data_IF_159515911196
#
_entry.id   IF_159515911196
#
_cell.length_a   1.000
_cell.length_b   1.000
_cell.length_c   1.000
_cell.angle_alpha   90.00
_cell.angle_beta   90.00
_cell.angle_gamma   90.00
#
_symmetry.space_group_name_H-M   'P 1'
#
loop_
_entity.id
_entity.type
_entity.pdbx_description
1 polymer ?
#
# COMPACT_ATOMS: atom_id res chain seq x y z
N UNK A 1 5.15 27.48 2.03
CA UNK A 1 6.13 26.63 1.72
C UNK A 1 6.86 25.64 2.55
N UNK A 2 6.15 24.67 2.69
CA UNK A 2 6.16 23.26 3.42
C UNK A 2 7.12 22.48 3.54
N UNK A 3 8.79 22.65 4.33
CA UNK A 3 9.81 22.02 3.78
C UNK A 3 9.54 20.45 3.98
N UNK A 4 9.24 19.45 2.77
CA UNK A 4 9.23 18.31 2.55
C UNK A 4 9.93 17.14 3.63
N UNK A 5 8.50 16.48 4.60
CA UNK A 5 9.14 15.90 5.56
C UNK A 5 9.70 14.48 5.04
N UNK A 6 9.80 14.08 3.36
CA UNK A 6 10.52 12.96 2.99
C UNK A 6 11.83 12.95 2.99
N UNK A 7 12.05 14.65 2.75
CA UNK A 7 14.00 14.30 3.01
C UNK A 7 14.51 14.34 3.96
N UNK A 8 13.95 14.99 5.40
CA UNK A 8 14.44 14.22 6.84
C UNK A 8 14.52 13.37 6.73
N UNK A 9 13.50 11.88 6.72
CA UNK A 9 13.41 10.59 6.72
C UNK A 9 14.58 10.54 5.22
N UNK A 10 14.16 10.96 4.65
CA UNK A 10 15.81 10.14 4.11
C UNK A 10 17.29 10.19 4.48
N UNK A 11 17.43 11.17 4.84
CA UNK A 11 18.69 12.04 6.09
C UNK A 11 18.81 10.75 6.94
N UNK A 12 17.66 10.64 7.90
CA UNK A 12 17.88 9.54 8.97
C UNK A 12 18.06 8.11 8.19
N UNK A 13 17.56 7.43 7.56
CA UNK A 13 17.32 5.98 6.73
C UNK A 13 18.75 6.09 6.57
N UNK A 14 19.70 6.90 5.74
CA UNK A 14 21.04 6.70 5.32
C UNK A 14 21.72 6.71 6.23
N UNK A 15 21.66 6.89 7.51
CA UNK A 15 22.68 6.72 8.83
C UNK A 15 22.78 5.07 9.38
N UNK A 16 21.89 4.98 8.94
CA UNK A 16 21.12 3.20 10.05
C UNK A 16 21.12 2.47 9.45
N UNK A 17 21.35 2.25 7.57
CA UNK A 17 21.59 1.05 7.02
C UNK A 17 22.72 -0.02 7.35
N UNK A 18 23.59 0.28 7.89
CA UNK A 18 24.75 -0.46 8.21
C UNK A 18 25.22 -1.77 9.38
N UNK A 19 23.54 -1.24 10.77
CA UNK A 19 23.89 -2.30 11.60
C UNK A 19 23.03 -3.55 11.56
N UNK A 20 23.24 -4.78 12.01
CA UNK A 20 22.74 -6.27 11.89
C UNK A 20 21.52 -5.92 12.64
N UNK A 21 20.96 -5.13 13.69
CA UNK A 21 19.93 -4.97 14.75
C UNK A 21 18.83 -4.08 13.78
N UNK A 22 18.83 -2.96 12.55
CA UNK A 22 18.26 -2.12 12.23
C UNK A 22 17.80 -3.19 10.85
N UNK A 23 18.60 -3.62 10.13
CA UNK A 23 18.33 -4.89 8.94
C UNK A 23 17.10 -6.38 9.76
N UNK A 24 16.99 -6.77 11.14
CA UNK A 24 16.09 -7.44 11.82
C UNK A 24 14.75 -6.88 12.09
N UNK A 25 15.17 -5.34 12.36
CA UNK A 25 13.80 -4.81 12.72
C UNK A 25 13.24 -3.87 11.39
N UNK A 26 13.46 -3.95 10.23
CA UNK A 26 12.90 -3.88 9.17
C UNK A 26 12.46 -4.98 8.94
N UNK A 27 12.58 -6.35 9.02
CA UNK A 27 11.94 -7.82 8.09
C UNK A 27 11.11 -7.87 9.09
N UNK A 28 10.87 -7.57 10.40
CA UNK A 28 9.78 -7.33 11.32
C UNK A 28 8.81 -6.40 10.78
N UNK A 29 8.98 -5.45 10.46
CA UNK A 29 8.11 -4.24 10.13
C UNK A 29 7.55 -4.74 8.83
N UNK A 30 8.22 -5.29 7.15
CA UNK A 30 7.44 -5.65 6.30
C UNK A 30 6.54 -6.53 6.37
N UNK A 31 7.09 -8.20 7.47
CA UNK A 31 5.85 -8.96 7.80
C UNK A 31 4.85 -8.51 8.41
N UNK A 32 4.79 -7.35 9.17
CA UNK A 32 3.87 -6.90 9.78
C UNK A 32 2.50 -6.00 8.93
N UNK A 33 3.38 -5.30 7.76
CA UNK A 33 3.05 -5.04 6.86
C UNK A 33 1.98 -5.94 5.66
N UNK A 34 2.61 -6.80 5.61
CA UNK A 34 2.39 -7.85 4.69
C UNK A 34 1.03 -8.64 5.18
N UNK A 35 1.11 -9.20 6.46
CA UNK A 35 0.11 -9.57 7.29
C UNK A 35 -1.23 -8.53 7.17
N UNK A 36 -0.88 -7.23 7.34
CA UNK A 36 -2.34 -6.30 7.22
C UNK A 36 -2.78 -6.30 6.15
N UNK A 37 -1.61 -6.12 4.47
CA UNK A 37 -2.80 -6.43 3.42
C UNK A 37 -3.31 -7.21 2.84
N UNK A 38 -2.52 -8.55 3.57
CA UNK A 38 -2.93 -10.34 3.69
C UNK A 38 -4.16 -10.08 4.19
N UNK A 39 -4.91 -9.51 5.40
CA UNK A 39 -5.74 -9.88 6.45
C UNK A 39 -7.33 -8.85 5.24
N UNK A 40 -6.93 -7.85 5.10
CA UNK A 40 -7.30 -6.65 4.49
C UNK A 40 -8.36 -7.48 3.15
N UNK A 41 -7.05 -7.78 2.51
CA UNK A 41 -7.73 -8.43 0.79
C UNK A 41 -7.83 -10.24 1.18
N UNK A 42 -8.60 -10.21 1.65
CA UNK A 42 -9.78 -12.10 1.64
C UNK A 42 -8.17 -13.18 1.70
N UNK A 43 -7.41 -12.93 2.45
CA UNK A 43 -6.06 -13.54 2.39
C UNK A 43 -5.65 -14.38 0.98
N UNK A 44 -5.98 -13.18 0.22
CA UNK A 44 -4.69 -13.70 -0.90
C UNK A 44 -3.30 -13.56 -1.44
N UNK A 45 -2.51 -14.52 -1.10
CA UNK A 45 -1.21 -14.74 -1.05
C UNK A 45 -0.28 -14.61 -2.76
N UNK A 46 -1.29 -15.37 -3.03
CA UNK A 46 -0.32 -15.40 -4.85
C UNK A 46 -0.94 -13.81 -5.06
N UNK A 47 -2.21 -13.15 -5.15
CA UNK A 47 -2.09 -12.22 -5.85
C UNK A 47 -0.94 -10.94 -5.25
N UNK A 48 -1.15 -10.67 -3.84
CA UNK A 48 -0.37 -10.16 -3.36
C UNK A 48 1.44 -10.49 -3.84
N UNK A 49 1.59 -11.84 -4.11
CA UNK A 49 3.19 -11.48 -4.33
C UNK A 49 3.66 -11.32 -5.72
N UNK A 50 2.64 -11.05 -6.35
CA UNK A 50 1.99 -10.50 -8.01
C UNK A 50 2.52 -8.97 -7.90
N UNK A 51 2.23 -8.56 -7.20
CA UNK A 51 2.13 -6.88 -7.00
C UNK A 51 4.03 -6.59 -7.58
N UNK A 52 3.78 -5.77 -9.15
CA UNK A 52 5.22 -5.43 -9.18
C UNK A 52 5.20 -4.20 -8.95
N UNK A 53 6.47 -3.71 -8.82
CA UNK A 53 6.90 -1.84 -8.20
C UNK A 53 6.44 -1.22 -9.37
N UNK A 54 6.49 -1.45 -10.76
CA UNK A 54 5.49 -0.92 -11.74
C UNK A 54 4.13 -0.33 -11.32
N UNK A 55 3.37 -1.92 -11.10
CA UNK A 55 2.24 -1.52 -10.64
C UNK A 55 1.54 -0.46 -8.82
N UNK A 56 2.76 -0.29 -8.55
CA UNK A 56 3.22 0.00 -7.36
C UNK A 56 3.14 1.71 -7.98
N UNK A 57 4.13 1.89 -8.82
CA UNK A 57 4.24 3.49 -9.83
C UNK A 57 2.77 4.28 -10.19
N UNK A 58 2.51 3.04 -10.85
CA UNK A 58 1.22 3.28 -11.92
C UNK A 58 0.02 3.65 -11.48
N UNK A 59 -0.10 3.43 -9.89
CA UNK A 59 -1.23 3.48 -8.94
C UNK A 59 -1.29 4.97 -8.22
N UNK A 60 -0.14 5.60 -8.47
CA UNK A 60 -0.08 7.02 -8.11
C UNK A 60 -0.54 7.83 -9.01
N UNK A 61 -0.33 7.81 -10.50
CA UNK A 61 -0.99 7.91 -11.51
C UNK A 61 -2.39 8.02 -11.53
N UNK A 62 -2.71 6.51 -11.73
CA UNK A 62 -4.28 6.19 -11.69
C UNK A 62 -5.02 6.43 -10.49
N UNK A 63 -5.41 7.81 -10.44
CA UNK A 63 -6.40 7.76 -9.06
C UNK A 63 -7.16 6.91 -8.76
N UNK A 64 -7.16 6.60 -7.59
CA UNK A 64 -8.12 5.69 -6.67
C UNK A 64 -9.82 6.27 -7.10
N UNK A 65 -9.97 6.66 -7.70
CA UNK A 65 -11.18 7.74 -7.83
C UNK A 65 -12.13 7.37 -9.23
N UNK A 66 -11.78 7.11 -9.70
CA UNK A 66 -12.49 6.40 -11.27
C UNK A 66 -13.23 5.28 -11.52
N UNK A 67 -13.71 4.44 -10.27
CA UNK A 67 -14.66 3.46 -10.40
C UNK A 67 -16.01 3.74 -9.51
N UNK A 68 -17.08 4.55 -10.34
CA UNK A 68 -18.05 4.80 -9.93
C UNK A 68 -19.25 3.69 -9.30
N UNK A 69 -18.91 2.27 -9.85
CA UNK A 69 -19.55 1.44 -9.23
C UNK A 69 -18.96 0.66 -8.07
N UNK A 70 -17.71 1.43 -7.51
CA UNK A 70 -17.40 1.02 -6.35
C UNK A 70 -17.71 1.83 -5.39
N UNK A 71 -18.03 2.64 -5.74
CA UNK A 71 -18.48 3.86 -4.69
C UNK A 71 -19.61 3.92 -4.29
N UNK A 72 -20.90 3.54 -5.57
CA UNK A 72 -22.10 3.07 -5.02
C UNK A 72 -22.32 1.86 -4.47
N UNK A 73 -21.32 1.28 -4.60
CA UNK A 73 -21.75 -0.38 -3.37
C UNK A 73 -21.29 -0.80 -2.42
N UNK A 74 -20.67 0.91 -1.79
CA UNK A 74 -19.98 0.94 -0.40
C UNK A 74 -21.29 1.81 0.42
N UNK A 75 -21.52 0.90 1.81
CA UNK A 75 -22.38 1.99 2.44
C UNK A 75 -21.28 3.55 3.13
N UNK A 76 -22.25 3.90 3.63
CA UNK A 76 -21.77 5.02 4.04
C UNK A 76 -20.28 5.39 4.85
N UNK A 77 -20.80 4.45 6.27
CA UNK A 77 -19.68 4.17 6.99
C UNK A 77 -18.12 3.90 5.98
N UNK A 78 -18.11 2.98 5.43
CA UNK A 78 -17.67 2.26 4.30
C UNK A 78 -16.98 3.25 3.66
N UNK A 79 -17.57 3.98 2.68
CA UNK A 79 -16.82 5.52 2.21
C UNK A 79 -15.42 5.63 2.88
N UNK A 80 -16.37 6.13 4.70
CA UNK A 80 -15.12 7.24 5.43
C UNK A 80 -14.02 6.10 5.71
N UNK A 81 -14.18 4.90 5.42
CA UNK A 81 -13.23 3.96 6.22
C UNK A 81 -12.23 4.19 4.78
N UNK A 82 -12.40 3.38 3.48
CA UNK A 82 -11.64 3.21 2.34
C UNK A 82 -10.92 4.42 2.04
N UNK A 83 -11.74 5.81 2.30
CA UNK A 83 -10.65 7.53 2.54
C UNK A 83 -9.49 6.98 3.08
N UNK A 84 -9.44 6.47 4.07
CA UNK A 84 -8.10 6.07 4.67
C UNK A 84 -6.92 4.62 3.65
N UNK A 85 -7.41 4.01 2.96
CA UNK A 85 -6.52 3.14 2.22
C UNK A 85 -6.55 3.80 0.96
N UNK A 86 -5.19 3.51 0.19
CA UNK A 86 -5.38 3.48 -1.38
C UNK A 86 -5.23 2.19 -1.95
N UNK A 87 -6.20 1.98 -3.45
CA UNK A 87 -6.22 0.71 -4.17
C UNK A 87 -5.16 0.74 -4.86
N UNK A 88 -4.84 -0.44 -5.54
CA UNK A 88 -3.91 -0.32 -6.81
C UNK A 88 -5.16 -1.63 -7.07
N UNK A 89 -4.89 -1.43 -8.83
CA UNK A 89 -5.32 -2.95 -9.57
C UNK A 89 -4.28 -3.08 -10.12
N UNK A 90 -4.09 -4.51 -9.77
CA UNK A 90 -3.26 -5.69 -9.81
C UNK A 90 -3.88 -6.88 -11.22
N UNK A 91 -2.86 -7.38 -11.98
CA UNK A 91 -3.18 -8.41 -12.88
C UNK A 91 -3.71 -9.52 -12.63
N UNK A 92 -5.12 -9.93 -12.17
CA UNK A 92 -4.99 -11.35 -11.35
C UNK A 92 -4.96 -12.46 -12.61
N UNK A 93 -5.91 -13.78 -12.49
CA UNK A 93 -6.11 -14.38 -12.92
C UNK A 93 -6.62 -14.33 -14.13
N UNK A 94 -6.27 -15.15 -15.57
CA UNK A 94 -7.44 -14.76 -17.06
C UNK A 94 -7.23 -13.17 -17.34
N UNK A 95 -6.13 -12.28 -17.03
CA UNK A 95 -6.47 -10.91 -17.41
C UNK A 95 -7.15 -10.25 -16.77
N UNK A 96 -8.05 -10.06 -16.17
CA UNK A 96 -8.74 -9.79 -14.81
C UNK A 96 -7.97 -9.12 -14.02
N UNK A 97 -8.19 -7.52 -13.87
CA UNK A 97 -8.05 -7.24 -12.98
C UNK A 97 -8.49 -7.06 -11.60
N UNK A 98 -7.18 -7.04 -10.33
CA UNK A 98 -8.08 -7.48 -8.83
C UNK A 98 -7.95 -6.08 -8.31
N UNK A 99 -8.36 -5.61 -7.48
CA UNK A 99 -8.44 -4.43 -6.79
C UNK A 99 -7.65 -5.21 -5.31
N UNK A 100 -7.09 -4.29 -4.89
CA UNK A 100 -5.93 -4.86 -4.04
C UNK A 100 -6.32 -3.16 -2.74
N UNK A 101 -6.21 -3.22 -1.68
CA UNK A 101 -6.21 -2.11 -0.62
C UNK A 101 -5.49 -2.17 0.14
N UNK A 102 -4.58 -1.05 0.32
CA UNK A 102 -3.49 -1.04 1.70
C UNK A 102 -3.29 0.55 2.02
N UNK A 103 -2.89 0.50 3.22
CA UNK A 103 -2.62 1.46 3.92
C UNK A 103 -1.38 2.29 3.45
N UNK A 104 -0.77 3.25 3.45
CA UNK A 104 0.34 3.76 2.89
C UNK A 104 0.56 4.38 4.37
N UNK A 105 1.55 3.26 5.48
CA UNK A 105 1.67 3.47 7.05
C UNK A 105 2.80 4.36 6.91
N UNK A 106 2.52 5.51 6.64
CA UNK A 106 3.43 6.77 6.84
C UNK A 106 2.57 8.09 6.65
N UNK A 107 1.89 9.01 8.06
CA UNK A 107 1.92 10.39 7.98
C UNK A 107 1.02 11.18 9.15
N UNK A 108 1.61 10.88 10.29
CA UNK A 108 1.19 11.38 11.31
C UNK A 108 2.51 12.22 11.55
#
# INVERSE_FOLDING_TARGET
>A
MEQCNYCTFSKGFKKSKRTPKFKIKIKEGLKTVYYMVLLLNRRKPGELQRITLHDYLESENNGSDKNEEFDRALTATERILVKKFKRIDIRGKRSRGVPLLYRVLFLC
#
